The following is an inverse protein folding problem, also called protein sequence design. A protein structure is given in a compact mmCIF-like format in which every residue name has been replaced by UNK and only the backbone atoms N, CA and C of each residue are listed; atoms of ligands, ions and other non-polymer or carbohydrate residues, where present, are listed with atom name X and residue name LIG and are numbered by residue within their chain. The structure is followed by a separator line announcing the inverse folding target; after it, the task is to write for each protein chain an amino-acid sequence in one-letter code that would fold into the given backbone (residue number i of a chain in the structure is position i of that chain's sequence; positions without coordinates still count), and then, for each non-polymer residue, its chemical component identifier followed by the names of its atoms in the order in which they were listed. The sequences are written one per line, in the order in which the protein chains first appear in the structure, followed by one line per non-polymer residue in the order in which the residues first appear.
data_IF_360253760607
#
_entry.id   IF_360253760607
#
_cell.length_a   1.000
_cell.length_b   1.000
_cell.length_c   1.000
_cell.angle_alpha   90.00
_cell.angle_beta   90.00
_cell.angle_gamma   90.00
#
_symmetry.space_group_name_H-M   'P 1'
#
loop_
_entity.id
_entity.type
_entity.pdbx_description
1 polymer ?
#
# COMPACT_ATOMS: atom_id res chain seq x y z
N UNK A 1 21.72 7.89 -9.43
CA UNK A 1 20.60 7.90 -8.86
C UNK A 1 20.70 7.55 -7.04
N UNK A 2 20.49 8.32 -6.26
CA UNK A 2 20.83 8.04 -4.69
C UNK A 2 19.51 6.98 -4.15
N UNK A 3 20.07 5.73 -3.23
CA UNK A 3 19.27 5.20 -2.69
C UNK A 3 19.24 5.21 -1.41
N UNK A 4 17.79 5.22 -0.66
CA UNK A 4 18.04 5.19 0.82
C UNK A 4 17.76 3.56 0.98
N UNK A 5 18.26 3.02 1.54
CA UNK A 5 18.15 1.52 2.26
C UNK A 5 18.19 1.54 3.60
N UNK A 6 18.94 2.28 4.35
CA UNK A 6 18.58 2.63 6.00
C UNK A 6 18.47 3.88 6.23
N UNK A 7 17.77 4.11 7.31
CA UNK A 7 17.79 5.40 7.48
C UNK A 7 17.98 5.27 9.69
N UNK A 8 18.86 4.85 10.19
CA UNK A 8 19.00 4.87 11.50
C UNK A 8 19.89 5.97 12.31
N UNK A 9 19.08 7.02 13.40
CA UNK A 9 19.33 8.10 14.11
C UNK A 9 19.24 7.70 15.18
N UNK A 10 20.92 7.02 15.86
CA UNK A 10 20.53 6.62 17.41
C UNK A 10 20.22 7.55 18.34
N UNK A 11 20.11 9.10 18.01
CA UNK A 11 19.69 9.99 18.91
C UNK A 11 18.04 10.45 18.98
N UNK A 12 17.30 9.12 18.14
CA UNK A 12 15.99 9.17 18.36
C UNK A 12 16.09 8.10 19.10
N UNK A 13 14.33 8.25 19.75
CA UNK A 13 14.25 7.12 20.97
C UNK A 13 13.54 5.90 19.94
N UNK A 14 13.00 4.68 20.75
CA UNK A 14 12.61 3.62 20.46
C UNK A 14 12.12 3.19 19.01
N UNK A 15 13.15 3.15 18.30
CA UNK A 15 13.48 2.91 16.68
C UNK A 15 13.04 1.36 16.70
N UNK A 16 12.17 1.21 15.34
CA UNK A 16 11.34 -0.21 15.03
C UNK A 16 12.45 -0.30 13.78
N UNK A 17 12.59 -0.99 12.62
CA UNK A 17 12.98 -1.32 11.43
C UNK A 17 11.70 -2.57 11.05
N UNK A 18 11.49 -1.90 9.83
CA UNK A 18 9.88 -2.54 9.26
C UNK A 18 10.82 -3.00 8.21
N UNK A 19 9.94 -4.12 7.07
CA UNK A 19 9.91 -4.34 5.82
C UNK A 19 11.26 -3.23 4.90
N UNK A 20 10.17 -1.92 4.92
CA UNK A 20 10.30 -0.86 3.93
C UNK A 20 10.32 0.30 4.58
N UNK A 21 10.41 0.06 6.01
CA UNK A 21 10.29 1.82 6.87
C UNK A 21 11.17 1.45 7.68
N UNK A 22 11.59 2.69 8.46
CA UNK A 22 12.07 2.89 9.54
C UNK A 22 10.85 3.77 10.50
N UNK A 23 10.66 3.61 11.43
CA UNK A 23 10.17 4.28 12.77
C UNK A 23 10.48 4.39 13.99
N UNK A 24 10.13 5.38 14.56
CA UNK A 24 10.32 5.98 15.79
C UNK A 24 9.14 6.57 16.84
N UNK A 25 9.38 5.77 17.71
CA UNK A 25 8.36 6.39 19.00
C UNK A 25 8.59 7.81 19.52
N UNK A 26 7.98 8.87 19.51
CA UNK A 26 8.50 9.80 20.29
C UNK A 26 7.74 10.14 21.39
N UNK A 27 7.98 10.69 22.64
CA UNK A 27 7.67 10.78 23.84
C UNK A 27 6.12 11.61 24.04
N UNK A 28 6.57 12.52 23.00
CA UNK A 28 5.13 13.23 22.59
C UNK A 28 3.94 12.45 22.33
N UNK A 29 4.17 11.40 21.93
CA UNK A 29 3.21 10.00 21.43
C UNK A 29 2.88 10.32 19.86
N UNK A 30 3.60 10.41 19.15
CA UNK A 30 3.83 10.67 17.80
C UNK A 30 5.22 9.88 17.41
N UNK A 31 4.77 9.61 16.02
CA UNK A 31 5.51 8.58 15.34
C UNK A 31 6.52 8.86 14.16
N UNK A 32 7.78 9.18 14.18
CA UNK A 32 8.18 9.21 12.62
C UNK A 32 8.48 7.96 11.70
N UNK A 33 7.98 7.75 10.56
CA UNK A 33 8.06 7.19 9.31
C UNK A 33 8.47 7.80 8.52
N UNK A 34 9.90 6.52 8.07
CA UNK A 34 10.47 6.83 7.55
C UNK A 34 10.37 6.00 6.28
N UNK A 35 10.14 6.06 5.06
CA UNK A 35 9.75 5.65 3.74
C UNK A 35 11.37 5.33 3.20
N UNK A 36 11.85 3.83 3.04
CA UNK A 36 13.22 3.82 2.34
C UNK A 36 12.78 2.99 0.87
N UNK A 37 14.10 3.04 0.40
CA UNK A 37 13.77 2.78 -0.89
C UNK A 37 13.75 0.71 -1.29
N UNK A 38 13.99 0.08 0.07
CA UNK A 38 13.62 -0.99 0.04
C UNK A 38 12.42 -1.57 -0.79
N UNK A 39 12.54 -2.36 -1.81
CA UNK A 39 11.62 -3.16 -1.99
C UNK A 39 11.31 -4.64 -1.69
N UNK A 40 10.29 -4.86 -0.94
CA UNK A 40 10.41 -5.89 -0.37
C UNK A 40 8.61 -7.14 -1.25
N UNK A 41 9.33 -8.41 -1.21
CA UNK A 41 7.81 -9.37 -2.22
C UNK A 41 8.90 -10.70 -1.07
N UNK A 42 7.57 -11.93 -1.60
CA UNK A 42 7.65 -12.77 -0.65
C UNK A 42 8.14 -13.03 0.23
N UNK A 43 7.95 -12.11 1.13
CA UNK A 43 8.45 -11.82 2.58
C UNK A 43 9.65 -11.60 3.06
N UNK A 44 10.64 -10.93 2.20
CA UNK A 44 12.09 -10.66 2.05
C UNK A 44 12.02 -9.04 0.99
N UNK A 45 13.26 -8.73 1.72
CA UNK A 45 14.11 -7.88 0.88
C UNK A 45 14.40 -8.65 -0.39
N UNK A 46 13.89 -7.60 -1.42
CA UNK A 46 14.62 -8.37 -2.99
C UNK A 46 15.49 -6.81 -2.79
N UNK A 47 15.61 -5.92 -2.94
CA UNK A 47 16.39 -4.85 -3.72
C UNK A 47 16.34 -3.33 -2.90
N UNK A 48 16.51 -2.72 -3.37
CA UNK A 48 16.37 -0.69 -3.66
C UNK A 48 16.12 -0.35 -4.43
N UNK A 49 15.21 0.14 -4.84
CA UNK A 49 14.45 0.94 -5.82
C UNK A 49 14.97 2.41 -6.00
N UNK A 50 15.61 2.72 -6.67
CA UNK A 50 15.76 4.66 -6.34
C UNK A 50 14.70 5.53 -6.26
N UNK A 51 14.14 6.08 -5.05
CA UNK A 51 13.10 7.00 -4.96
C UNK A 51 11.93 6.49 -4.64
N UNK A 52 12.25 5.49 -4.66
CA UNK A 52 10.69 4.28 -4.10
C UNK A 52 9.73 4.90 -2.82
N UNK A 53 10.82 5.38 -1.66
CA UNK A 53 10.39 6.15 -0.93
C UNK A 53 9.93 7.29 -1.22
N UNK A 54 10.59 8.07 -1.43
CA UNK A 54 9.94 9.29 -2.30
C UNK A 54 8.19 9.53 -2.92
N UNK A 55 8.66 8.13 -3.62
CA UNK A 55 7.37 8.62 -4.10
C UNK A 55 6.11 7.75 -3.70
N UNK A 56 6.36 6.62 -2.67
CA UNK A 56 5.46 6.22 -1.78
C UNK A 56 4.55 7.59 -0.83
N UNK A 57 5.59 8.41 -0.83
CA UNK A 57 5.34 9.51 0.77
C UNK A 57 4.44 10.55 0.06
N UNK A 58 5.03 10.39 -0.98
CA UNK A 58 4.38 12.04 -1.75
C UNK A 58 3.07 11.68 -2.45
N UNK A 59 2.75 10.50 -2.81
CA UNK A 59 1.66 9.44 -3.26
C UNK A 59 0.58 9.54 -2.08
N UNK A 60 0.98 9.10 -0.88
CA UNK A 60 0.12 9.37 0.16
C UNK A 60 -0.57 10.21 0.42
N UNK A 61 0.54 11.57 0.42
CA UNK A 61 0.68 12.66 0.74
C UNK A 61 -0.23 13.34 0.24
N UNK A 62 -0.78 13.13 -1.43
CA UNK A 62 -1.60 13.92 -2.36
C UNK A 62 -2.84 13.04 -2.08
N UNK A 63 -3.30 11.48 -1.71
CA UNK A 63 -4.32 11.17 -1.15
C UNK A 63 -4.94 11.68 0.20
N UNK A 64 -3.78 11.78 1.19
CA UNK A 64 -4.54 12.20 2.43
C UNK A 64 -5.16 13.13 2.42
N UNK A 65 -4.61 14.24 1.88
CA UNK A 65 -5.03 15.95 1.33
C UNK A 65 -6.52 15.50 0.69
N UNK A 66 -6.50 14.93 -0.24
CA UNK A 66 -7.29 14.63 -0.67
C UNK A 66 -9.22 13.68 -0.62
N UNK A 67 -8.64 13.25 0.98
CA UNK A 67 -9.75 12.29 1.69
C UNK A 67 -9.89 12.84 2.95
N UNK A 68 -9.48 14.06 3.23
CA UNK A 68 -8.96 14.61 5.13
C UNK A 68 -11.09 15.03 5.22
N UNK A 69 -11.80 14.90 4.83
CA UNK A 69 -13.01 15.46 4.32
C UNK A 69 -13.96 13.74 4.75
N UNK A 70 -13.38 12.33 4.70
CA UNK A 70 -14.52 11.03 4.60
C UNK A 70 -13.66 10.90 6.01
N UNK A 71 -12.43 10.90 6.51
CA UNK A 71 -12.10 9.84 7.76
C UNK A 71 -11.02 10.94 8.29
N UNK A 72 -10.71 11.05 9.70
CA UNK A 72 -9.73 11.21 10.37
C UNK A 72 -8.50 10.24 9.68
N UNK A 73 -7.42 11.02 9.55
CA UNK A 73 -5.87 10.53 9.43
C UNK A 73 -4.64 10.86 10.38
N UNK A 74 -3.73 9.70 10.61
CA UNK A 74 -2.94 10.08 11.74
C UNK A 74 -1.74 10.92 11.07
N UNK A 75 -1.66 11.39 10.49
CA UNK A 75 -1.13 12.41 9.37
C UNK A 75 -0.75 13.98 10.30
N UNK A 76 0.14 14.46 11.06
CA UNK A 76 0.69 15.32 11.42
C UNK A 76 1.72 16.32 10.36
N UNK A 77 2.58 16.33 10.15
CA UNK A 77 3.43 16.61 9.19
C UNK A 77 4.67 15.59 8.25
N UNK A 78 4.86 16.63 7.09
CA UNK A 78 5.73 15.69 6.42
C UNK A 78 7.02 16.71 6.04
N UNK A 79 8.24 16.09 7.21
CA UNK A 79 9.27 17.22 7.28
C UNK A 79 10.22 17.09 6.36
N UNK A 80 10.02 15.50 5.61
CA UNK A 80 11.22 15.09 4.20
C UNK A 80 10.05 14.89 3.42
N UNK A 81 10.35 14.56 1.53
CA UNK A 81 9.62 13.39 1.23
C UNK A 81 9.71 12.15 0.88
N UNK A 82 11.00 12.09 1.88
CA UNK A 82 10.71 10.27 2.58
C UNK A 82 9.88 10.64 4.05
N UNK A 83 9.57 11.34 4.64
CA UNK A 83 9.13 11.40 6.14
C UNK A 83 7.62 11.79 6.19
N UNK A 84 6.52 10.73 7.25
CA UNK A 84 5.88 11.72 7.42
C UNK A 84 5.91 11.28 9.32
N UNK A 85 5.80 12.31 9.83
CA UNK A 85 5.23 12.23 11.29
C UNK A 85 3.92 11.72 11.45
N UNK A 86 3.68 11.36 12.13
CA UNK A 86 1.89 11.00 12.46
C UNK A 86 1.59 10.57 14.13
N UNK A 87 0.85 10.63 14.41
CA UNK A 87 0.04 10.06 15.44
C UNK A 87 0.26 8.52 16.09
N UNK A 88 1.05 8.18 16.83
CA UNK A 88 1.30 6.91 17.54
C UNK A 88 -0.45 6.09 17.49
N UNK A 89 -0.49 5.12 16.70
CA UNK A 89 -2.29 4.71 17.01
C UNK A 89 -1.50 3.78 17.28
N UNK A 90 -2.88 2.13 18.43
CA UNK A 90 -3.52 1.22 18.56
C UNK A 90 -3.68 0.54 17.14
N UNK A 91 -2.73 -0.14 16.35
CA UNK A 91 -3.14 -0.78 14.82
C UNK A 91 -4.32 -1.74 15.04
N UNK A 92 -5.31 -1.61 14.32
CA UNK A 92 -6.36 -2.85 14.71
C UNK A 92 -5.88 -3.90 14.07
N UNK A 93 -6.15 -5.33 14.18
CA UNK A 93 -5.46 -6.36 13.74
C UNK A 93 -6.33 -6.35 12.90
N UNK A 94 -7.00 -6.34 11.91
CA UNK A 94 -7.49 -6.82 10.35
C UNK A 94 -7.03 -5.58 9.32
N UNK A 95 -6.64 -5.68 8.18
CA UNK A 95 -6.40 -5.43 7.14
C UNK A 95 -7.44 -5.16 6.24
N UNK A 96 -8.23 -4.24 5.65
CA UNK A 96 -9.50 -3.80 4.99
C UNK A 96 -8.86 -3.53 3.36
N UNK A 97 -8.95 -4.72 2.67
CA UNK A 97 -8.80 -4.55 1.15
C UNK A 97 -9.94 -4.70 0.44
N UNK A 98 -10.24 -3.45 -0.23
CA UNK A 98 -11.43 -2.91 -1.21
C UNK A 98 -10.97 -3.34 -2.28
N UNK A 99 -12.00 -4.11 -3.66
CA UNK A 99 -11.93 -4.28 -4.44
C UNK A 99 -12.92 -4.08 -5.60
N UNK A 100 -12.59 -3.39 -6.47
CA UNK A 100 -14.14 -3.08 -7.45
C UNK A 100 -13.91 -4.17 -8.61
N UNK A 101 -12.73 -4.73 -8.84
CA UNK A 101 -12.66 -5.93 -9.90
C UNK A 101 -12.28 -7.37 -9.94
N UNK A 102 -12.76 -8.59 -10.49
CA UNK A 102 -12.55 -9.46 -10.13
C UNK A 102 -10.79 -9.77 -10.50
N UNK A 103 -9.67 -9.06 -9.73
CA UNK A 103 -8.43 -9.33 -10.13
C UNK A 103 -7.44 -9.92 -8.72
N UNK A 104 -6.15 -10.29 -9.20
CA UNK A 104 -5.64 -10.29 -7.76
C UNK A 104 -4.59 -11.59 -8.50
N UNK A 105 -3.29 -11.86 -7.89
CA UNK A 105 -1.84 -12.97 -8.35
C UNK A 105 -1.59 -13.82 -7.00
N UNK A 106 -2.11 -13.41 -5.50
CA UNK A 106 -1.79 -13.62 -4.70
C UNK A 106 -2.73 -15.24 -4.34
N UNK A 107 -2.39 -15.88 -3.35
CA UNK A 107 -3.12 -17.44 -3.13
C UNK A 107 -4.48 -17.04 -2.64
N UNK A 108 -4.85 -15.89 -1.78
CA UNK A 108 -5.75 -15.22 -0.92
C UNK A 108 -6.35 -14.68 -1.92
N UNK A 109 -5.99 -13.89 -3.33
CA UNK A 109 -6.94 -13.00 -4.05
C UNK A 109 -8.40 -13.47 -4.83
N UNK A 110 -9.11 -12.63 -4.69
CA UNK A 110 -10.79 -13.34 -5.29
C UNK A 110 -10.51 -13.75 -6.29
N UNK A 111 -9.71 -13.30 -7.40
CA UNK A 111 -10.02 -13.99 -8.80
C UNK A 111 -8.96 -15.60 -8.73
N UNK A 112 -8.06 -15.91 -7.64
CA UNK A 112 -7.15 -16.90 -7.65
C UNK A 112 -8.62 -17.65 -6.95
N UNK A 113 -9.48 -17.61 -5.85
CA UNK A 113 -10.38 -18.57 -5.34
C UNK A 113 -11.46 -18.85 -5.97
N UNK A 114 -11.89 -17.77 -6.70
CA UNK A 114 -13.35 -17.83 -7.82
C UNK A 114 -12.38 -19.34 -9.15
N UNK A 115 -11.27 -18.51 -9.56
CA UNK A 115 -10.40 -19.89 -10.70
C UNK A 115 -10.22 -21.79 -9.71
N UNK A 116 -10.14 -21.23 -8.57
CA UNK A 116 -10.52 -22.53 -8.02
C UNK A 116 -11.86 -23.60 -7.92
N UNK A 117 -12.85 -22.69 -8.21
CA UNK A 117 -14.07 -22.69 -7.91
C UNK A 117 -14.95 -21.98 -7.00
N UNK A 118 -14.48 -21.79 -6.27
CA UNK A 118 -15.02 -20.59 -4.70
C UNK A 118 -15.54 -19.61 -5.74
N UNK A 119 -17.25 -19.36 -4.66
CA UNK A 119 -18.13 -18.69 -5.10
C UNK A 119 -18.85 -17.80 -3.66
N UNK A 120 -18.55 -18.29 -2.82
CA UNK A 120 -18.62 -17.89 -1.44
C UNK A 120 -17.37 -17.83 -0.85
N UNK A 121 -16.78 -16.46 -0.55
CA UNK A 121 -15.70 -15.91 -0.11
C UNK A 121 -15.98 -14.80 0.96
N UNK A 122 -15.27 -14.57 1.69
CA UNK A 122 -14.96 -13.40 2.58
C UNK A 122 -16.77 -12.57 3.19
N UNK A 123 -17.40 -13.89 3.39
CA UNK A 123 -18.86 -13.54 3.65
C UNK A 123 -20.21 -13.02 2.24
N UNK A 124 -19.52 -12.94 0.98
CA UNK A 124 -20.05 -12.80 -0.07
C UNK A 124 -20.33 -13.86 -0.95
N UNK A 125 -20.80 -13.95 -2.21
CA UNK A 125 -21.28 -14.15 -3.03
C UNK A 125 -21.13 -14.04 -3.97
N UNK A 126 -19.87 -14.55 -5.20
CA UNK A 126 -19.86 -14.05 -6.69
C UNK A 126 -20.83 -14.53 -7.46
N UNK A 127 -21.02 -13.91 -8.43
CA UNK A 127 -21.99 -14.63 -9.54
C UNK A 127 -21.14 -15.77 -10.59
N UNK A 128 -21.63 -16.63 -11.16
CA UNK A 128 -21.20 -18.10 -11.75
C UNK A 128 -20.51 -17.03 -13.23
N UNK A 129 -19.82 -17.18 -14.20
CA UNK A 129 -19.27 -16.85 -15.73
C UNK A 129 -18.55 -15.74 -16.00
N UNK A 130 -18.06 -15.25 -14.24
CA UNK A 130 -17.41 -13.72 -14.18
C UNK A 130 -15.76 -14.40 -15.01
N UNK A 131 -15.52 -13.27 -15.57
CA UNK A 131 -13.91 -13.29 -17.03
C UNK A 131 -13.33 -12.58 -15.46
N UNK A 132 -11.61 -13.20 -15.72
CA UNK A 132 -10.79 -12.44 -15.42
C UNK A 132 -10.74 -11.06 -15.64
N UNK A 133 -10.56 -10.22 -14.80
CA UNK A 133 -10.42 -8.31 -15.34
C UNK A 133 -11.99 -8.07 -14.62
N UNK A 134 -12.92 -8.67 -14.67
CA UNK A 134 -14.52 -8.19 -14.99
C UNK A 134 -14.59 -6.91 -13.60
N UNK A 135 -15.20 -5.87 -14.02
CA UNK A 135 -15.56 -5.12 -13.11
C UNK A 135 -17.06 -5.63 -12.28
N UNK A 136 -16.39 -5.95 -10.85
CA UNK A 136 -17.44 -6.42 -10.02
C UNK A 136 -18.99 -5.60 -9.96
N UNK A 137 -20.14 -5.79 -9.88
CA UNK A 137 -21.50 -5.11 -9.45
C UNK A 137 -21.48 -3.81 -9.08
N UNK A 138 -20.78 -4.06 -7.73
CA UNK A 138 -20.18 -3.15 -6.69
C UNK A 138 -18.90 -3.70 -5.80
N UNK A 139 -18.63 -2.42 -5.69
CA UNK A 139 -17.14 -2.63 -4.71
C UNK A 139 -17.52 -3.60 -2.91
N UNK A 140 -16.48 -4.53 -3.57
CA UNK A 140 -16.31 -5.88 -2.16
C UNK A 140 -15.33 -4.98 -1.25
N UNK A 141 -15.55 -5.48 0.46
CA UNK A 141 -14.29 -5.89 1.20
C UNK A 141 -14.14 -7.59 1.52
N UNK A 142 -12.87 -7.86 1.26
CA UNK A 142 -12.44 -8.72 1.27
C UNK A 142 -11.20 -8.61 2.81
N UNK A 143 -11.83 -8.53 4.09
CA UNK A 143 -10.55 -8.34 5.09
C UNK A 143 -9.75 -9.41 4.91
N UNK A 144 -8.12 -9.55 5.49
CA UNK A 144 -7.27 -10.27 6.25
C UNK A 144 -6.83 -10.28 7.61
N UNK A 145 -6.80 -11.10 8.79
CA UNK A 145 -5.78 -10.96 10.14
C UNK A 145 -4.57 -10.07 9.08
N UNK A 146 -4.29 -9.29 10.45
CA UNK A 146 -2.84 -8.74 10.49
C UNK A 146 -1.99 -9.45 11.34
N UNK A 147 -1.19 -10.22 10.93
CA UNK A 147 0.35 -11.00 12.08
C UNK A 147 0.97 -10.44 12.26
N UNK A 148 1.33 -10.02 13.55
CA UNK A 148 2.50 -9.53 14.18
C UNK A 148 3.75 -9.89 14.36
N UNK A 149 3.40 -11.71 14.56
CA UNK A 149 4.27 -12.11 14.87
C UNK A 149 4.78 -13.16 13.72
N UNK A 150 4.54 -13.03 12.64
CA UNK A 150 5.53 -13.43 11.32
C UNK A 150 4.50 -14.14 10.62
N UNK A 151 3.54 -15.10 11.37
CA UNK A 151 2.19 -15.63 9.91
C UNK A 151 2.26 -15.07 9.54
N UNK A 152 1.03 -15.53 8.15
CA UNK A 152 0.50 -15.07 6.75
C UNK A 152 -0.80 -14.75 7.65
N UNK A 153 -0.94 -13.66 6.76
CA UNK A 153 -2.20 -12.87 6.43
C UNK A 153 -3.38 -13.93 6.13
N UNK A 154 -5.07 -13.86 7.25
CA UNK A 154 -5.74 -15.32 6.72
C UNK A 154 -6.52 -14.44 5.83
N UNK A 155 -8.10 -15.18 5.06
CA UNK A 155 -9.18 -14.53 4.83
C UNK A 155 -9.90 -14.55 5.93
N UNK A 156 -10.74 -13.33 6.09
CA UNK A 156 -11.63 -13.29 7.12
C UNK A 156 -12.65 -12.88 6.61
N UNK A 157 -14.17 -13.39 7.49
CA UNK A 157 -15.50 -12.50 7.20
C UNK A 157 -15.75 -11.78 7.93
N UNK A 158 -16.86 -10.88 7.94
CA UNK A 158 -17.04 -9.96 8.88
C UNK A 158 -17.75 -10.67 10.37
N UNK A 159 -18.69 -11.63 10.07
CA UNK A 159 -18.65 -12.21 11.17
C UNK A 159 -17.76 -13.10 12.58
N UNK A 160 -16.44 -13.67 11.62
CA UNK A 160 -15.44 -14.40 12.27
C UNK A 160 -14.49 -13.05 12.46
N UNK A 161 -15.02 -11.82 12.18
CA UNK A 161 -13.99 -10.70 12.61
C UNK A 161 -14.36 -10.30 14.31
N UNK A 162 -15.77 -10.18 14.14
CA UNK A 162 -16.47 -9.68 15.64
C UNK A 162 -16.62 -11.22 16.47
N UNK A 163 -16.60 -12.56 16.18
CA UNK A 163 -16.70 -13.74 16.84
C UNK A 163 -14.78 -13.73 17.50
N UNK A 164 -14.19 -13.84 16.69
CA UNK A 164 -12.73 -13.81 17.08
C UNK A 164 -12.25 -12.37 18.21
N UNK A 165 -13.32 -11.40 18.16
CA UNK A 165 -13.17 -10.01 18.78
C UNK A 165 -11.77 -9.49 18.44
N UNK A 166 -11.74 -9.64 17.65
CA UNK A 166 -10.80 -8.37 16.44
C UNK A 166 -11.66 -7.48 16.22
N UNK A 167 -12.34 -7.15 16.02
CA UNK A 167 -13.09 -5.67 16.24
C UNK A 167 -14.66 -6.08 16.74
N UNK A 168 -14.87 -4.49 17.23
CA UNK A 168 -16.44 -4.99 17.26
C UNK A 168 -17.44 -4.66 16.72
N UNK A 169 -18.93 -5.12 16.27
CA UNK A 169 -19.60 -4.23 15.38
C UNK A 169 -19.22 -3.39 14.98
N UNK A 170 -19.68 -2.54 15.95
CA UNK A 170 -19.25 -0.66 15.72
C UNK A 170 -18.40 -0.52 14.79
N UNK A 171 -16.84 -1.12 15.44
CA UNK A 171 -15.87 -0.95 14.68
C UNK A 171 -15.99 -1.71 13.52
N UNK A 172 -16.32 -2.22 13.07
CA UNK A 172 -16.30 -3.10 11.59
C UNK A 172 -17.27 -2.01 10.77
N UNK A 173 -18.40 -1.44 10.93
CA UNK A 173 -19.36 -1.17 10.24
C UNK A 173 -18.65 0.46 9.84
N UNK A 174 -18.23 1.13 10.81
CA UNK A 174 -17.21 2.25 11.04
C UNK A 174 -16.20 1.60 9.81
N UNK A 175 -15.07 1.22 9.80
CA UNK A 175 -14.25 0.66 8.83
C UNK A 175 -14.67 0.14 7.96
N UNK A 176 -15.39 -0.24 7.44
CA UNK A 176 -16.18 -0.54 6.49
C UNK A 176 -16.75 0.60 5.70
N UNK A 177 -17.68 1.47 6.03
CA UNK A 177 -18.28 2.88 5.63
C UNK A 177 -16.98 3.30 5.16
N UNK A 178 -15.59 3.72 5.89
CA UNK A 178 -14.83 4.49 5.48
C UNK A 178 -13.65 3.64 4.73
N UNK A 179 -13.48 2.65 4.49
CA UNK A 179 -12.82 1.74 3.15
C UNK A 179 -13.69 1.83 1.96
N UNK A 180 -15.30 1.85 1.87
CA UNK A 180 -15.94 1.72 0.72
C UNK A 180 -15.82 3.62 0.07
N UNK A 181 -15.69 4.48 0.94
CA UNK A 181 -15.74 6.14 0.77
C UNK A 181 -14.93 6.87 0.63
N UNK A 182 -13.11 6.25 1.07
CA UNK A 182 -12.19 6.04 0.79
C UNK A 182 -11.93 5.87 -0.61
N UNK A 183 -12.28 4.17 -1.46
CA UNK A 183 -12.37 3.75 -2.47
C UNK A 183 -13.10 4.70 -3.49
N UNK A 184 -14.16 4.52 -3.24
CA UNK A 184 -15.47 5.26 -3.69
C UNK A 184 -14.47 6.99 -4.86
N UNK A 185 -14.09 7.68 -3.50
CA UNK A 185 -13.29 8.87 -4.00
C UNK A 185 -11.77 8.45 -4.92
N UNK A 186 -11.30 7.53 -4.57
CA UNK A 186 -10.28 6.73 -5.29
C UNK A 186 -10.47 6.84 -6.90
N UNK A 187 -11.57 6.24 -6.58
CA UNK A 187 -11.78 5.76 -8.00
C UNK A 187 -12.38 6.40 -9.29
N UNK A 188 -12.78 7.99 -8.47
CA UNK A 188 -13.52 8.92 -8.90
C UNK A 188 -12.19 9.60 -9.64
N UNK A 189 -11.31 10.25 -8.63
CA UNK A 189 -10.20 11.01 -8.64
C UNK A 189 -9.59 10.32 -9.49
N UNK A 190 -8.86 9.16 -10.14
CA UNK A 190 -8.33 8.22 -10.54
C UNK A 190 -8.60 8.16 -11.91
N UNK A 191 -10.13 7.93 -12.30
CA UNK A 191 -10.38 8.10 -12.97
C UNK A 191 -10.90 9.37 -14.30
N UNK A 192 -10.38 10.93 -13.13
CA UNK A 192 -10.05 12.16 -14.19
C UNK A 192 -8.93 11.98 -14.52
N UNK A 193 -7.85 10.98 -14.41
CA UNK A 193 -6.61 11.31 -14.59
C UNK A 193 -6.29 9.38 -15.64
N UNK A 194 -7.35 9.18 -16.15
CA UNK A 194 -7.32 7.99 -16.90
C UNK A 194 -6.79 7.08 -16.82
N UNK A 195 -6.98 6.68 -15.01
CA UNK A 195 -6.59 5.74 -14.60
C UNK A 195 -7.95 4.71 -14.11
N UNK A 196 -8.04 3.45 -13.52
CA UNK A 196 -8.85 2.75 -12.52
C UNK A 196 -7.95 1.94 -11.85
N UNK A 197 -8.72 2.44 -10.28
CA UNK A 197 -8.41 2.27 -8.97
C UNK A 197 -9.09 1.06 -8.88
N UNK A 198 -7.76 -0.13 -9.12
CA UNK A 198 -8.58 -1.51 -9.28
C UNK A 198 -8.93 -2.20 -7.92
N UNK A 199 -8.04 -2.36 -6.77
CA UNK A 199 -8.12 -2.53 -5.71
C UNK A 199 -7.33 -1.76 -4.86
N UNK A 200 -7.38 -2.07 -3.10
CA UNK A 200 -6.31 -0.91 -2.49
C UNK A 200 -6.69 -1.84 -1.14
N UNK A 201 -5.60 -1.21 -0.15
CA UNK A 201 -5.47 -2.33 1.30
C UNK A 201 -5.49 -0.72 1.95
N UNK A 202 -6.47 -0.55 2.86
CA UNK A 202 -6.32 0.12 4.22
C UNK A 202 -5.57 -0.28 5.66
N UNK A 203 -4.85 -0.04 6.36
CA UNK A 203 -4.85 0.01 7.27
C UNK A 203 -5.58 1.02 8.75
N UNK A 204 -6.36 0.58 9.66
CA UNK A 204 -6.35 1.59 10.64
C UNK A 204 -6.11 1.45 11.90
N UNK A 205 -6.34 2.21 12.81
CA UNK A 205 -5.82 2.21 14.13
C UNK A 205 -6.79 2.97 14.99
N UNK A 206 -6.48 3.36 16.19
CA UNK A 206 -7.28 3.97 17.02
C UNK A 206 -6.39 4.73 18.33
N UNK A 207 -6.57 5.92 18.55
CA UNK A 207 -5.76 6.74 19.22
C UNK A 207 -6.39 6.23 20.80
N UNK A 208 -6.26 6.83 21.82
CA UNK A 208 -6.58 7.12 23.35
C UNK A 208 -7.24 7.17 23.56
N UNK A 209 -8.42 7.86 22.80
CA UNK A 209 -9.98 8.43 22.88
C UNK A 209 -10.43 6.77 22.47
N UNK A 210 -10.25 6.20 21.55
CA UNK A 210 -10.63 4.92 20.87
C UNK A 210 -11.29 6.01 19.70
N UNK A 211 -11.05 6.80 18.74
CA UNK A 211 -11.52 7.29 17.69
C UNK A 211 -10.48 6.05 16.85
N UNK A 212 -11.14 6.19 16.05
CA UNK A 212 -10.91 5.09 14.49
C UNK A 212 -10.22 6.37 14.08
N UNK A 213 -9.16 6.19 13.20
CA UNK A 213 -8.51 6.94 12.60
C UNK A 213 -7.20 5.98 11.63
N UNK A 214 -7.07 6.93 10.00
CA UNK A 214 -6.79 5.96 8.99
C UNK A 214 -5.08 6.07 9.06
N UNK A 215 -4.41 4.71 8.86
CA UNK A 215 -3.26 5.06 9.41
C UNK A 215 -2.28 4.59 7.93
N UNK A 216 -0.90 4.49 7.94
CA UNK A 216 0.01 3.52 7.29
C UNK A 216 0.37 4.48 5.92
N UNK A 217 -0.67 4.20 4.72
CA UNK A 217 -0.54 4.76 3.41
C UNK A 217 -1.81 4.40 2.65
N UNK A 218 -2.49 5.16 2.13
CA UNK A 218 -3.72 5.30 1.15
C UNK A 218 -2.93 5.28 -0.20
N UNK A 219 -3.60 4.59 -1.41
CA UNK A 219 -3.53 4.54 -2.70
C UNK A 219 -2.18 4.60 -3.42
N UNK A 220 -1.23 4.56 -2.69
CA UNK A 220 -0.19 4.37 -3.43
C UNK A 220 0.07 3.12 -4.25
N UNK A 221 1.16 3.42 -4.87
CA UNK A 221 1.33 2.11 -6.33
C UNK A 221 1.66 0.75 -5.25
N UNK A 222 2.16 0.75 -3.93
CA UNK A 222 2.25 -0.36 -2.57
C UNK A 222 0.91 -1.23 -2.55
N UNK A 223 -0.10 0.08 -1.89
CA UNK A 223 -1.14 -0.32 -1.44
C UNK A 223 -2.55 -0.85 -2.60
N UNK A 224 -1.65 -0.50 -3.69
CA UNK A 224 -3.12 -0.23 -4.95
C UNK A 224 -2.68 -0.70 -5.59
N UNK A 225 -3.25 -1.41 -6.72
CA UNK A 225 -3.62 -1.42 -8.25
C UNK A 225 -4.22 -0.84 -9.12
N UNK A 226 -3.21 -0.05 -9.49
CA UNK A 226 -4.31 1.16 -11.06
C UNK A 226 -4.34 0.28 -12.55
N UNK A 227 -4.97 0.22 -13.34
CA UNK A 227 -4.87 -0.15 -14.68
C UNK A 227 -5.08 1.51 -15.43
N UNK A 228 -4.59 1.16 -17.01
CA UNK A 228 -5.09 2.48 -17.94
C UNK A 228 -5.98 2.26 -18.52
N UNK A 229 -6.62 3.19 -18.22
CA UNK A 229 -8.44 3.05 -18.70
C UNK A 229 -8.36 2.97 -20.31
N UNK A 230 -7.75 3.30 -20.93
CA UNK A 230 -7.93 3.65 -22.56
C UNK A 230 -7.67 2.21 -22.98
N UNK A 231 -6.49 1.34 -22.07
CA UNK A 231 -6.50 -0.43 -22.63
C UNK A 231 -7.16 -1.44 -21.80
N UNK A 232 -8.20 -0.63 -20.86
CA UNK A 232 -9.08 -1.83 -20.29
C UNK A 232 -9.84 -2.80 -20.98
N UNK A 233 -10.77 -1.73 -21.96
CA UNK A 233 -11.70 -2.18 -22.70
C UNK A 233 -11.59 -3.30 -23.47
N UNK A 234 -10.32 -2.95 -24.47
CA UNK A 234 -9.87 -3.60 -25.07
C UNK A 234 -8.75 -5.04 -24.94
N UNK A 235 -8.36 -4.90 -23.78
CA UNK A 235 -7.53 -6.06 -23.02
C UNK A 235 -8.60 -7.16 -22.06
N UNK A 236 -9.56 -6.36 -21.72
CA UNK A 236 -10.74 -7.15 -21.34
C UNK A 236 -11.91 -8.10 -22.14
N UNK A 237 -11.84 -7.59 -23.52
CA UNK A 237 -12.71 -8.13 -25.31
C UNK A 237 -11.59 -9.11 -25.41
N UNK A 238 -10.38 -8.96 -25.41
CA UNK A 238 -9.51 -10.48 -25.50
C UNK A 238 -8.95 -11.06 -24.52
N UNK A 239 -10.05 -10.57 -23.31
CA UNK A 239 -8.92 -11.64 -22.38
C UNK A 239 -7.86 -11.61 -21.62
N UNK A 240 -7.26 -10.41 -21.84
CA UNK A 240 -5.58 -9.67 -21.44
C UNK A 240 -5.86 -9.28 -20.63
N UNK A 241 -4.30 -8.60 -20.01
CA UNK A 241 -4.45 -8.51 -18.54
C UNK A 241 -4.32 -6.83 -19.53
N UNK A 242 -5.01 -6.06 -18.62
CA UNK A 242 -4.97 -4.01 -18.43
C UNK A 242 -3.88 -3.75 -18.57
N UNK A 243 -3.56 -2.83 -19.08
CA UNK A 243 -1.84 -2.33 -18.68
C UNK A 243 -1.80 -1.31 -17.40
N UNK A 244 -0.93 -1.74 -16.67
CA UNK A 244 -0.92 -1.12 -15.14
C UNK A 244 0.41 -0.27 -15.26
N UNK A 245 0.44 0.40 -13.95
CA UNK A 245 2.33 0.33 -13.66
C UNK A 245 2.75 -0.95 -12.73
N UNK A 246 2.89 -1.74 -13.09
CA UNK A 246 3.07 -2.87 -12.90
C UNK A 246 4.75 -3.22 -11.89
N UNK A 247 4.44 -3.21 -10.88
CA UNK A 247 5.95 -3.23 -9.72
C UNK A 247 6.34 -4.92 -10.14
N UNK A 248 5.21 -5.46 -10.88
CA UNK A 248 5.47 -7.13 -10.68
C UNK A 248 7.04 -7.69 -11.36
N UNK A 249 7.40 -6.92 -12.63
CA UNK A 249 8.51 -7.09 -12.95
C UNK A 249 9.45 -7.77 -12.58
N UNK A 250 9.83 -7.16 -10.97
CA UNK A 250 10.78 -7.61 -10.09
C UNK A 250 10.32 -8.86 -9.65
N UNK A 251 9.29 -9.38 -9.26
CA UNK A 251 8.62 -10.34 -9.08
C UNK A 251 8.78 -11.20 -9.64
N UNK A 252 7.84 -11.09 -10.88
CA UNK A 252 8.17 -12.37 -11.83
C UNK A 252 9.63 -12.51 -12.56
N UNK A 253 10.63 -11.57 -12.45
CA UNK A 253 11.65 -11.80 -12.98
C UNK A 253 12.41 -12.75 -11.58
N UNK A 254 11.88 -12.98 -10.36
CA UNK A 254 12.54 -13.50 -9.03
C UNK A 254 11.75 -14.95 -9.52
N UNK A 255 10.66 -14.87 -9.65
CA UNK A 255 9.90 -16.08 -9.62
C UNK A 255 10.21 -17.10 -10.61
N UNK A 256 10.41 -16.34 -11.82
CA UNK A 256 11.13 -17.52 -13.24
C UNK A 256 12.17 -18.06 -12.92
N UNK A 257 13.23 -17.74 -11.60
CA UNK A 257 14.91 -17.99 -11.52
C UNK A 257 14.94 -18.83 -10.84
N UNK A 258 14.26 -18.33 -9.04
CA UNK A 258 14.14 -19.65 -8.21
C UNK A 258 13.18 -19.53 -7.18
N UNK A 259 12.83 -20.97 -6.43
CA UNK A 259 11.59 -20.26 -5.36
C UNK A 259 11.96 -19.35 -4.53
N UNK A 260 11.45 -18.28 -4.70
CA UNK A 260 11.78 -17.06 -3.92
C UNK A 260 11.49 -17.24 -1.95
N UNK A 261 10.61 -18.42 -2.11
CA UNK A 261 10.71 -18.46 -0.27
C UNK A 261 11.47 -19.68 -0.06
N UNK A 262 12.24 -19.96 -0.49
CA UNK A 262 13.27 -21.32 -0.26
C UNK A 262 14.74 -20.90 -0.65
N UNK A 263 14.74 -20.04 -2.02
CA UNK A 263 16.41 -20.33 -2.21
C UNK A 263 16.58 -18.99 -2.19
N UNK A 264 18.02 -18.55 -2.52
CA UNK A 264 18.49 -17.27 -2.14
C UNK A 264 18.61 -16.71 -3.51
N UNK A 265 18.03 -15.29 -3.49
CA UNK A 265 17.62 -14.24 -4.44
C UNK A 265 18.88 -14.33 -5.33
N UNK A 266 17.99 -14.34 -6.58
CA UNK A 266 19.67 -14.00 -7.34
C UNK A 266 19.53 -12.17 -7.10
N UNK A 267 20.87 -11.71 -7.44
CA UNK A 267 21.01 -10.35 -7.73
C UNK A 267 20.62 -10.23 -8.72
N UNK A 268 19.68 -9.15 -8.51
CA UNK A 268 18.74 -8.49 -9.42
C UNK A 268 19.07 -7.17 -10.17
N UNK A 269 19.11 -7.55 -11.68
CA UNK A 269 19.79 -6.42 -12.63
C UNK A 269 20.04 -5.18 -12.64
N UNK A 270 21.04 -4.17 -12.43
CA UNK A 270 20.55 -2.48 -12.15
C UNK A 270 19.99 -2.14 -13.23
N UNK A 271 19.90 -2.33 -14.96
CA UNK A 271 18.41 -2.47 -15.39
C UNK A 271 17.56 -2.46 -15.18
N UNK A 272 16.70 -3.50 -14.91
CA UNK A 272 15.24 -3.62 -14.25
C UNK A 272 15.22 -2.94 -12.82
N UNK A 273 16.48 -2.46 -11.98
CA UNK A 273 15.91 -1.46 -10.69
C UNK A 273 16.04 -0.38 -11.31
N UNK A 274 16.24 0.46 -12.22
CA UNK A 274 16.42 1.92 -13.03
C UNK A 274 15.02 1.56 -13.96
N UNK A 275 14.61 0.75 -14.30
CA UNK A 275 13.18 0.68 -14.96
C UNK A 275 12.13 0.47 -14.27
N UNK A 276 12.07 -0.21 -12.87
CA UNK A 276 11.13 -0.25 -11.42
C UNK A 276 11.08 1.28 -11.56
N UNK A 277 12.22 1.77 -10.96
CA UNK A 277 12.72 3.31 -9.89
C UNK A 277 11.31 4.25 -11.57
N UNK A 278 11.65 4.26 -12.71
CA UNK A 278 10.94 5.09 -13.68
C UNK A 278 9.18 4.82 -13.41
N UNK A 279 8.76 3.51 -13.27
CA UNK A 279 7.54 2.99 -13.00
C UNK A 279 7.02 3.70 -11.98
N UNK A 280 7.61 3.41 -10.87
CA UNK A 280 7.27 4.13 -9.61
C UNK A 280 7.24 5.66 -10.31
N UNK A 281 8.05 6.62 -10.74
CA UNK A 281 8.21 7.67 -10.79
C UNK A 281 6.66 8.50 -11.65
N UNK A 282 6.68 7.41 -12.93
CA UNK A 282 5.46 7.74 -13.77
C UNK A 282 3.97 7.20 -13.05
N UNK A 283 4.18 6.15 -12.07
CA UNK A 283 2.71 6.43 -11.12
C UNK A 283 2.52 7.26 -10.58
N UNK A 284 3.05 7.60 -9.81
CA UNK A 284 3.05 9.58 -9.21
C UNK A 284 2.51 10.39 -9.86
N UNK A 285 3.66 10.29 -11.26
CA UNK A 285 2.69 11.62 -12.08
C UNK A 285 1.67 11.29 -12.73
N UNK A 286 1.59 10.03 -12.79
CA UNK A 286 0.02 9.47 -13.19
C UNK A 286 -1.38 10.00 -12.70
N UNK A 287 -0.74 9.59 -10.83
CA UNK A 287 -2.07 9.13 -9.88
C UNK A 287 -2.00 10.73 -9.44
N UNK A 288 -1.04 12.00 -9.05
CA UNK A 288 -1.32 13.07 -8.98
C UNK A 288 -1.69 14.07 -10.20
N UNK A 289 -1.08 14.09 -11.02
CA UNK A 289 -0.80 14.83 -12.18
C UNK A 289 -0.09 16.06 -12.18
N UNK A 290 1.06 15.34 -11.23
CA UNK A 290 1.90 16.45 -10.83
C UNK A 290 3.08 15.99 -11.58
N UNK A 291 4.31 16.85 -11.88
CA UNK A 291 5.65 15.76 -12.19
C UNK A 291 6.64 15.62 -10.70
N UNK A 292 7.27 14.57 -11.22
CA UNK A 292 7.86 13.67 -9.89
C UNK A 292 9.36 14.53 -10.44
N UNK A 293 9.09 15.18 -9.34
CA UNK A 293 10.93 15.54 -8.86
C UNK A 293 11.43 15.61 -7.56
N UNK A 294 12.75 14.66 -7.75
CA UNK A 294 13.30 14.09 -6.93
C UNK A 294 14.24 15.19 -6.11
N UNK A 295 14.03 14.76 -4.94
CA UNK A 295 14.72 15.44 -4.11
C UNK A 295 16.33 15.14 -3.65
N UNK A 296 17.12 15.02 -4.68
CA UNK A 296 19.03 14.58 -4.09
C UNK A 296 19.21 15.84 -2.93
N UNK A 297 18.91 16.69 -2.77
CA UNK A 297 19.90 17.85 -1.70
C UNK A 297 20.81 17.03 -0.90
N UNK A 298 21.55 17.86 -0.03
CA UNK A 298 22.61 16.64 1.08
C UNK A 298 23.21 16.06 0.53
N UNK A 299 24.29 15.84 1.40
CA UNK A 299 25.37 14.50 1.15
C UNK A 299 24.98 12.92 0.40
N UNK A 300 23.91 12.69 0.82
CA UNK A 300 22.81 11.57 1.15
C UNK A 300 21.35 11.86 1.48
N UNK A 301 20.89 10.50 0.92
CA UNK A 301 19.54 10.69 1.89
C UNK A 301 19.26 10.71 3.01
N UNK A 302 19.80 9.79 3.67
CA UNK A 302 19.69 9.71 5.15
C UNK A 302 20.40 11.03 5.79
N UNK A 303 21.22 11.64 4.93
CA UNK A 303 21.73 13.29 5.77
C UNK A 303 21.05 14.27 5.82
N UNK A 304 19.91 14.28 4.38
CA UNK A 304 18.96 15.30 4.10
C UNK A 304 17.74 15.12 5.52
N UNK A 305 17.16 13.90 5.92
CA UNK A 305 16.42 12.78 6.44
C UNK A 305 16.69 13.34 7.89
N UNK A 306 18.02 13.01 7.69
CA UNK A 306 18.68 13.83 9.23
C UNK A 306 18.02 15.57 9.35
N UNK A 307 19.28 16.29 8.77
CA UNK A 307 18.67 18.02 8.84
C UNK A 307 17.13 18.02 8.61
N UNK A 308 16.49 17.46 7.79
CA UNK A 308 15.01 18.27 8.06
C UNK A 308 14.57 17.60 9.02
N UNK A 309 14.52 16.46 9.93
CA UNK A 309 14.19 16.28 11.21
C UNK A 309 14.59 17.06 12.42
N UNK A 310 15.74 17.14 12.64
CA UNK A 310 16.25 18.56 13.42
C UNK A 310 15.76 19.43 13.17
N UNK A 311 15.73 20.52 12.41
CA UNK A 311 15.01 21.33 11.71
C UNK A 311 13.41 21.44 12.48
N UNK A 312 12.65 20.01 11.91
CA UNK A 312 11.39 19.92 12.59
C UNK A 312 10.90 19.64 14.13
N UNK A 313 11.93 19.24 14.56
CA UNK A 313 12.35 19.31 16.32
C UNK A 313 12.67 20.17 17.09
N UNK A 314 13.19 21.22 16.06
CA UNK A 314 13.92 22.33 17.34
C UNK A 314 13.70 23.46 17.02
#
# INVERSE_FOLDING_TARGET
MRILSEAHFPELPNYYRGKVRENYDLPDGSRIIISTDRLSAFDRILTCIPYKGQVLTQTARYWFDKTSDICPNHVIAYPDPNVVVGKRLDILPVEIVVRGYLAGTTGTSILTLYKKGERQMYGITLPDGMRDNEKLPTPIITPTSKEFDGGHDEPLTPSEIVDKKLLTSEQWDTLSRYALALFSRGQQLAAERGLILVDTKYEFGTDENGTIILADEIHTPDSSRYWIADSYRTSFEKGERPQSFDKDFVRAWVAERCDPYIDDIPEIPQTLVEETSKVYMKAYEAITGEAFVPDDSGESPSARIHDNLVRYMG
#
